data_IF_327459722021
#
_entry.id   IF_327459722021
#
_cell.length_a   1.000
_cell.length_b   1.000
_cell.length_c   1.000
_cell.angle_alpha   90.00
_cell.angle_beta   90.00
_cell.angle_gamma   90.00
#
_symmetry.space_group_name_H-M   'P 1'
#
loop_
_entity.id
_entity.type
_entity.pdbx_description
1 polymer ?
#
# COMPACT_ATOMS: atom_id res chain seq x y z
N UNK A 1 -36.56 54.97 -16.34
CA UNK A 1 -35.35 54.44 -16.46
C UNK A 1 -35.40 53.76 -15.74
N UNK A 2 -35.53 52.34 -16.01
CA UNK A 2 -35.21 50.96 -15.65
C UNK A 2 -33.75 51.00 -15.18
N UNK A 3 -33.22 50.61 -14.25
CA UNK A 3 -31.95 50.21 -14.41
C UNK A 3 -32.01 48.59 -14.59
N UNK A 4 -31.11 48.56 -15.59
CA UNK A 4 -30.79 47.33 -16.10
C UNK A 4 -29.41 46.33 -15.54
N UNK A 5 -29.96 45.72 -14.05
CA UNK A 5 -29.17 44.88 -13.78
C UNK A 5 -28.94 43.54 -14.72
N UNK A 6 -27.90 42.75 -15.33
CA UNK A 6 -27.64 41.45 -16.17
C UNK A 6 -26.75 40.86 -15.73
N UNK A 7 -27.13 40.24 -14.58
CA UNK A 7 -27.26 38.72 -14.67
C UNK A 7 -25.29 38.57 -14.90
N UNK A 8 -24.80 38.48 -13.60
CA UNK A 8 -23.24 37.41 -13.23
C UNK A 8 -23.41 35.63 -13.76
N UNK A 9 -22.51 35.71 -14.46
CA UNK A 9 -23.23 34.09 -14.92
C UNK A 9 -22.79 33.26 -13.37
N UNK A 10 -23.45 32.64 -13.94
CA UNK A 10 -23.15 30.49 -12.89
C UNK A 10 -21.99 30.46 -12.85
N UNK A 11 -21.38 30.59 -11.67
CA UNK A 11 -20.32 29.73 -10.97
C UNK A 11 -20.89 28.85 -10.64
N UNK A 12 -20.47 27.73 -11.47
CA UNK A 12 -20.30 26.66 -10.52
C UNK A 12 -19.81 26.62 -9.65
N UNK A 13 -19.77 26.54 -8.07
CA UNK A 13 -18.91 26.93 -7.46
C UNK A 13 -17.84 25.76 -7.26
N UNK A 14 -16.58 25.51 -7.60
CA UNK A 14 -15.23 25.24 -7.58
C UNK A 14 -15.55 24.04 -6.80
N UNK A 15 -15.28 22.78 -7.23
CA UNK A 15 -16.20 21.73 -6.33
C UNK A 15 -14.33 21.48 -5.41
N UNK A 16 -14.83 22.06 -4.06
CA UNK A 16 -13.75 21.71 -2.95
C UNK A 16 -13.86 20.64 -3.31
N UNK A 17 -12.16 20.12 -3.49
CA UNK A 17 -11.58 18.92 -3.71
C UNK A 17 -11.31 18.96 -2.10
N UNK A 18 -11.72 17.84 -1.76
CA UNK A 18 -11.02 17.27 -0.34
C UNK A 18 -9.58 16.60 -0.60
N UNK A 19 -9.15 16.79 0.32
CA UNK A 19 -7.40 16.11 0.00
C UNK A 19 -7.42 15.77 0.96
N UNK A 20 -7.37 14.15 1.93
CA UNK A 20 -6.88 13.75 2.87
C UNK A 20 -5.52 13.73 2.87
N UNK A 21 -4.69 14.80 3.32
CA UNK A 21 -3.13 14.11 2.89
C UNK A 21 -2.42 13.03 3.93
N UNK A 22 -3.03 13.17 5.30
CA UNK A 22 -2.30 12.13 5.99
C UNK A 22 -2.68 10.53 5.22
N UNK A 23 -4.08 10.13 4.68
CA UNK A 23 -4.66 9.84 3.87
C UNK A 23 -3.92 8.60 2.82
N UNK A 24 -3.93 10.04 2.06
CA UNK A 24 -2.36 9.87 1.08
C UNK A 24 -1.17 9.34 1.20
N UNK A 25 -0.30 10.29 2.38
CA UNK A 25 0.71 9.41 2.31
C UNK A 25 0.69 8.09 3.34
N UNK A 26 -0.33 7.61 3.82
CA UNK A 26 -0.81 6.24 4.22
C UNK A 26 -0.59 5.25 2.87
N UNK A 27 -1.49 5.60 1.86
CA UNK A 27 -2.06 4.73 0.91
C UNK A 27 -1.07 4.79 -0.18
N UNK A 28 0.01 5.73 -0.14
CA UNK A 28 0.76 5.94 -1.22
C UNK A 28 2.20 5.10 -0.32
N UNK A 29 1.99 5.38 0.65
CA UNK A 29 3.50 4.52 1.64
C UNK A 29 2.96 2.61 1.14
N UNK A 30 2.07 2.65 1.51
CA UNK A 30 1.48 0.96 1.17
C UNK A 30 1.77 0.37 -0.32
N UNK A 31 1.55 0.97 -1.47
CA UNK A 31 1.86 1.43 -2.37
C UNK A 31 2.97 0.94 -2.89
N UNK A 32 3.67 1.99 -2.56
CA UNK A 32 5.11 2.05 -2.45
C UNK A 32 6.02 0.57 -1.68
N UNK A 33 5.58 0.28 -0.69
CA UNK A 33 5.93 -0.97 0.06
C UNK A 33 5.52 -2.43 -0.55
N UNK A 34 4.50 -2.48 -0.75
CA UNK A 34 4.18 -3.43 -2.24
C UNK A 34 3.99 -3.68 -3.50
N UNK A 35 4.80 -2.59 -3.98
CA UNK A 35 5.49 -2.42 -5.10
C UNK A 35 7.19 -2.93 -4.94
N UNK A 36 7.64 -2.48 -3.89
CA UNK A 36 9.44 -2.89 -3.71
C UNK A 36 9.16 -4.83 -3.45
N UNK A 37 7.80 -5.36 -2.12
CA UNK A 37 7.96 -6.69 -2.55
C UNK A 37 7.43 -7.43 -3.81
N UNK A 38 6.86 -7.06 -4.70
CA UNK A 38 6.37 -7.21 -5.85
C UNK A 38 7.97 -7.31 -6.92
N UNK A 39 8.65 -6.36 -7.10
CA UNK A 39 10.17 -6.07 -7.42
C UNK A 39 11.08 -7.24 -6.94
N UNK A 40 10.93 -7.48 -5.30
CA UNK A 40 11.57 -8.07 -4.88
C UNK A 40 11.23 -10.30 -5.33
N UNK A 41 9.88 -10.33 -5.21
CA UNK A 41 9.55 -11.61 -6.17
C UNK A 41 9.99 -11.36 -7.39
N UNK A 42 9.73 -10.74 -7.86
CA UNK A 42 10.42 -10.51 -9.85
C UNK A 42 11.65 -10.97 -9.98
N UNK A 43 12.29 -10.27 -9.10
CA UNK A 43 13.66 -10.37 -9.26
C UNK A 43 14.02 -11.91 -9.14
N UNK A 44 13.57 -12.33 -8.07
CA UNK A 44 13.85 -14.21 -7.59
C UNK A 44 13.53 -14.75 -8.73
N UNK A 45 11.95 -14.31 -9.30
CA UNK A 45 11.13 -15.40 -10.65
C UNK A 45 12.63 -15.20 -11.30
N UNK A 46 13.30 -14.11 -11.96
CA UNK A 46 14.16 -14.01 -13.06
C UNK A 46 15.13 -14.92 -13.06
N UNK A 47 15.45 -15.06 -11.52
CA UNK A 47 16.84 -15.80 -11.52
C UNK A 47 16.54 -17.50 -11.85
N UNK A 48 15.26 -17.61 -11.84
CA UNK A 48 14.71 -18.92 -11.91
C UNK A 48 14.56 -19.65 -13.51
N UNK A 49 15.11 -18.45 -14.60
CA UNK A 49 15.64 -18.21 -15.45
C UNK A 49 13.94 -18.77 -16.86
N UNK A 50 14.24 -18.87 -17.48
CA UNK A 50 13.20 -19.31 -19.07
C UNK A 50 13.06 -20.61 -18.56
N UNK A 51 12.56 -20.96 -17.61
CA UNK A 51 11.82 -22.22 -17.35
C UNK A 51 10.43 -22.60 -17.63
N UNK A 52 9.64 -22.92 -17.01
CA UNK A 52 8.36 -23.17 -17.00
C UNK A 52 8.20 -23.25 -15.42
N UNK A 53 6.96 -22.67 -15.14
CA UNK A 53 6.44 -23.23 -13.80
C UNK A 53 5.31 -23.81 -13.92
N UNK A 54 5.44 -24.84 -12.50
CA UNK A 54 5.38 -26.03 -12.04
C UNK A 54 3.32 -25.91 -11.73
N UNK A 55 2.63 -24.82 -11.78
CA UNK A 55 1.45 -24.15 -11.28
C UNK A 55 1.18 -23.50 -11.43
N UNK A 56 -0.19 -22.56 -10.97
CA UNK A 56 -0.52 -21.54 -10.76
C UNK A 56 0.41 -20.61 -9.28
N UNK A 57 0.80 -21.54 -8.52
CA UNK A 57 0.94 -21.10 -7.17
C UNK A 57 2.63 -22.07 -7.10
N UNK A 58 3.23 -20.85 -6.59
CA UNK A 58 5.15 -21.03 -7.18
C UNK A 58 5.86 -20.91 -6.12
N UNK A 59 6.92 -21.12 -5.81
CA UNK A 59 7.94 -20.28 -4.72
C UNK A 59 8.98 -19.24 -5.70
N UNK A 60 8.62 -17.74 -5.20
CA UNK A 60 8.82 -17.15 -6.21
C UNK A 60 11.09 -17.28 -5.87
N UNK A 61 11.36 -17.06 -5.07
CA UNK A 61 12.37 -17.96 -4.29
C UNK A 61 12.59 -19.54 -4.52
N UNK A 62 13.19 -19.84 -5.35
CA UNK A 62 13.66 -21.18 -6.65
C UNK A 62 14.60 -21.99 -5.03
N UNK A 63 14.76 -23.23 -5.15
CA UNK A 63 15.36 -23.96 -4.25
C UNK A 63 17.20 -23.38 -4.14
N UNK A 64 17.60 -23.21 -5.95
CA UNK A 64 19.27 -22.67 -5.68
C UNK A 64 19.51 -21.08 -5.17
N UNK A 65 18.41 -20.12 -4.67
CA UNK A 65 18.70 -18.75 -4.75
C UNK A 65 18.15 -18.89 -2.94
N UNK A 66 17.69 -20.04 -2.32
CA UNK A 66 17.14 -19.86 -1.31
C UNK A 66 18.05 -19.73 -0.16
N UNK A 67 17.99 -19.24 0.87
CA UNK A 67 18.84 -18.66 1.96
C UNK A 67 19.09 -19.61 3.36
N UNK A 68 17.47 -19.86 3.36
CA UNK A 68 16.82 -20.50 4.63
C UNK A 68 16.36 -21.44 4.44
N UNK A 69 15.51 -22.04 5.20
CA UNK A 69 14.78 -23.35 5.21
C UNK A 69 13.67 -22.87 5.11
N UNK A 70 12.81 -21.80 5.60
CA UNK A 70 11.85 -21.06 5.28
C UNK A 70 11.36 -20.04 3.96
N UNK A 71 12.73 -19.86 3.47
CA UNK A 71 12.98 -18.80 2.34
C UNK A 71 12.20 -18.77 0.73
N UNK A 72 11.43 -19.29 0.75
CA UNK A 72 10.36 -19.83 -0.49
C UNK A 72 9.27 -18.79 -0.72
N UNK A 73 8.85 -18.16 -0.53
CA UNK A 73 7.62 -16.60 -0.60
C UNK A 73 7.09 -17.44 -1.85
N UNK A 74 5.82 -17.65 -1.31
CA UNK A 74 4.56 -17.86 -1.96
C UNK A 74 4.20 -17.07 -3.00
N UNK A 75 3.93 -16.81 -4.46
CA UNK A 75 3.05 -16.26 -5.30
C UNK A 75 2.37 -16.80 -6.02
N UNK A 76 1.47 -16.06 -6.92
CA UNK A 76 0.67 -17.01 -7.82
C UNK A 76 0.79 -16.30 -9.28
N UNK A 77 1.26 -16.69 -10.22
CA UNK A 77 1.02 -16.64 -11.39
C UNK A 77 0.16 -17.25 -12.29
N UNK A 78 -0.33 -16.35 -13.89
CA UNK A 78 -1.32 -17.10 -14.48
C UNK A 78 -0.33 -17.01 -15.73
N UNK A 79 1.28 -16.65 -15.67
CA UNK A 79 2.17 -16.89 -16.81
C UNK A 79 3.01 -18.20 -16.39
N UNK A 80 2.85 -19.35 -17.29
CA UNK A 80 3.49 -20.39 -17.01
C UNK A 80 5.19 -20.60 -17.14
N UNK A 81 5.61 -19.51 -16.97
CA UNK A 81 7.21 -19.12 -17.49
C UNK A 81 7.51 -18.67 -16.34
N UNK A 82 9.02 -18.75 -15.59
CA UNK A 82 9.69 -17.60 -14.07
C UNK A 82 10.22 -16.67 -15.01
N UNK A 83 11.11 -16.66 -15.94
CA UNK A 83 11.39 -15.37 -16.56
C UNK A 83 10.73 -14.51 -17.08
N UNK A 84 9.19 -14.81 -17.61
CA UNK A 84 8.41 -13.21 -18.02
C UNK A 84 7.57 -13.17 -16.76
N UNK A 85 7.41 -14.06 -16.02
CA UNK A 85 6.72 -13.39 -14.52
C UNK A 85 7.36 -12.66 -13.48
N UNK A 86 8.50 -12.67 -13.50
CA UNK A 86 9.58 -11.93 -13.10
C UNK A 86 9.67 -10.73 -13.64
N UNK A 87 10.13 -10.54 -15.01
CA UNK A 87 9.57 -9.44 -15.46
C UNK A 87 8.47 -8.32 -15.68
N UNK A 88 7.32 -9.35 -15.65
CA UNK A 88 6.02 -8.14 -15.32
C UNK A 88 5.88 -8.37 -14.27
N UNK A 89 6.22 -8.94 -12.73
CA UNK A 89 6.44 -8.84 -11.67
C UNK A 89 7.04 -7.12 -11.19
N UNK A 90 8.20 -6.96 -11.59
CA UNK A 90 8.95 -5.89 -11.59
C UNK A 90 8.27 -4.77 -12.16
N UNK A 91 7.87 -5.01 -13.72
CA UNK A 91 7.40 -3.89 -13.98
C UNK A 91 6.14 -3.58 -13.71
N UNK A 92 5.36 -4.04 -12.56
CA UNK A 92 4.03 -4.15 -12.50
C UNK A 92 4.39 -3.20 -10.96
N UNK A 93 5.27 -4.17 -10.18
CA UNK A 93 5.80 -3.44 -9.14
C UNK A 93 6.24 -1.35 -9.28
N UNK A 94 6.83 -1.39 -10.14
CA UNK A 94 7.37 -0.06 -10.86
C UNK A 94 6.23 0.20 -10.88
N UNK A 95 5.51 0.67 -11.37
CA UNK A 95 4.11 1.07 -12.34
C UNK A 95 3.52 1.45 -10.69
N UNK A 96 3.08 0.41 -9.58
CA UNK A 96 2.18 0.89 -8.74
C UNK A 96 2.92 2.01 -7.63
N UNK A 97 4.81 1.43 -7.76
CA UNK A 97 5.37 2.61 -7.11
C UNK A 97 5.11 4.15 -7.56
N UNK A 98 5.11 3.87 -8.98
CA UNK A 98 4.87 5.15 -9.83
C UNK A 98 3.36 6.05 -9.93
N UNK A 99 2.74 5.25 -9.74
CA UNK A 99 1.37 5.71 -9.33
C UNK A 99 1.04 5.72 -8.30
N UNK A 100 1.72 4.95 -7.20
CA UNK A 100 1.70 5.41 -5.69
C UNK A 100 1.76 7.20 -5.33
N UNK A 101 2.96 7.19 -5.54
CA UNK A 101 3.63 8.43 -5.49
C UNK A 101 3.07 9.63 -6.12
N UNK A 102 2.93 9.63 -7.89
CA UNK A 102 2.53 10.43 -8.86
C UNK A 102 1.27 10.70 -8.77
N UNK A 103 0.43 9.91 -8.63
CA UNK A 103 -0.85 10.05 -9.18
C UNK A 103 -2.20 9.85 -8.45
N UNK A 104 -1.99 9.36 -6.97
CA UNK A 104 -3.21 8.98 -6.32
C UNK A 104 -4.09 10.25 -5.51
N UNK A 105 -3.59 11.71 -6.08
CA UNK A 105 -4.76 12.72 -6.26
C UNK A 105 -5.48 12.44 -7.48
N UNK A 106 -5.71 11.76 -7.88
CA UNK A 106 -6.28 12.37 -9.47
C UNK A 106 -7.71 11.30 -9.12
N UNK A 107 -8.82 11.20 -10.01
CA UNK A 107 -10.15 10.91 -9.49
C UNK A 107 -10.09 9.54 -9.84
N UNK A 108 -9.41 8.88 -10.35
CA UNK A 108 -9.17 7.20 -10.19
C UNK A 108 -8.20 6.84 -9.74
N UNK A 109 -7.90 7.50 -8.97
CA UNK A 109 -6.88 6.45 -8.06
C UNK A 109 -6.69 5.63 -7.25
N UNK A 110 -8.19 5.39 -6.86
CA UNK A 110 -8.30 4.01 -5.78
C UNK A 110 -8.83 3.45 -6.82
N UNK A 111 -9.40 3.22 -7.81
CA UNK A 111 -9.82 2.14 -9.22
C UNK A 111 -8.28 1.79 -9.69
N UNK A 112 -7.05 2.58 -10.41
CA UNK A 112 -6.23 2.05 -10.78
C UNK A 112 -5.78 1.16 -9.47
N UNK A 113 -5.23 2.27 -8.33
CA UNK A 113 -4.55 1.15 -7.30
C UNK A 113 -4.88 -0.72 -7.25
N UNK A 114 -6.36 -0.15 -7.01
CA UNK A 114 -6.40 -1.52 -7.11
C UNK A 114 -6.27 -2.69 -8.20
N UNK A 115 -6.66 -2.03 -9.46
CA UNK A 115 -6.21 -2.79 -10.77
C UNK A 115 -4.75 -3.31 -10.83
N UNK A 116 -3.69 -2.25 -10.86
CA UNK A 116 -2.60 -2.67 -10.82
C UNK A 116 -1.97 -3.57 -9.14
N UNK A 117 -2.90 -3.42 -8.40
CA UNK A 117 -2.30 -5.08 -7.09
C UNK A 117 -2.94 -6.02 -7.92
N UNK A 118 -4.19 -6.18 -8.51
CA UNK A 118 -4.69 -7.25 -8.84
C UNK A 118 -3.66 -7.68 -9.89
N UNK A 119 -3.34 -7.09 -11.02
CA UNK A 119 -2.35 -7.38 -12.00
C UNK A 119 -1.06 -7.92 -11.50
N UNK A 120 -0.47 -7.10 -10.07
CA UNK A 120 0.47 -7.89 -9.62
C UNK A 120 0.35 -9.11 -8.71
N UNK A 121 -1.11 -9.32 -8.69
CA UNK A 121 -1.16 -10.47 -8.09
C UNK A 121 -1.35 -11.61 -9.02
N UNK A 122 -1.77 -11.22 -9.90
CA UNK A 122 -1.84 -12.97 -11.35
C UNK A 122 -0.86 -12.70 -11.67
N UNK A 123 0.62 -11.96 -11.56
CA UNK A 123 1.94 -12.09 -12.92
C UNK A 123 2.90 -12.17 -11.56
N UNK A 124 2.67 -12.45 -10.12
CA UNK A 124 4.02 -13.09 -9.33
C UNK A 124 4.55 -12.20 -8.38
N UNK A 125 3.63 -11.09 -7.74
CA UNK A 125 3.68 -10.08 -7.00
C UNK A 125 4.09 -10.82 -5.45
N UNK A 126 3.32 -12.04 -4.86
CA UNK A 126 3.64 -12.67 -3.68
C UNK A 126 2.26 -12.76 -3.40
N UNK A 127 1.56 -14.03 -2.58
CA UNK A 127 0.20 -13.86 -2.24
C UNK A 127 -0.28 -13.21 -0.66
N UNK A 128 1.08 -13.18 -0.09
CA UNK A 128 0.24 -12.44 1.30
C UNK A 128 0.17 -11.14 0.64
N UNK A 129 0.38 -10.10 -0.15
CA UNK A 129 -0.57 -8.92 -0.41
C UNK A 129 -1.71 -8.72 -0.46
N UNK A 130 -2.35 -9.87 -0.71
CA UNK A 130 -4.03 -10.00 -0.77
C UNK A 130 -4.37 -8.90 0.59
N UNK A 131 -4.11 -9.81 1.68
CA UNK A 131 -4.42 -8.91 2.67
C UNK A 131 -4.30 -7.47 2.65
N UNK A 132 -3.19 -7.02 2.58
CA UNK A 132 -2.32 -5.46 2.38
C UNK A 132 -3.18 -4.66 1.48
N UNK A 133 -3.51 -5.30 -0.02
CA UNK A 133 -4.29 -4.76 -1.04
C UNK A 133 -5.43 -4.04 -1.34
N UNK A 134 -6.25 -5.14 -0.37
CA UNK A 134 -7.47 -4.89 0.50
C UNK A 134 -7.84 -3.65 0.77
N UNK A 135 -7.21 -3.82 1.97
CA UNK A 135 -7.39 -2.88 2.89
C UNK A 135 -6.75 -1.54 2.47
N UNK A 136 -5.73 -1.77 1.91
CA UNK A 136 -5.35 -0.17 1.50
C UNK A 136 -5.56 0.70 0.65
N UNK A 137 -6.67 -0.34 -0.89
CA UNK A 137 -7.85 0.07 -1.48
C UNK A 137 -8.90 0.24 -0.35
N UNK A 138 -9.24 -0.22 0.46
CA UNK A 138 -10.48 0.46 0.77
C UNK A 138 -10.33 1.94 1.54
N UNK A 139 -8.85 2.05 2.54
CA UNK A 139 -8.49 3.30 2.72
C UNK A 139 -8.32 4.33 1.60
N UNK A 140 -8.01 3.91 0.62
CA UNK A 140 -7.96 5.01 -0.69
C UNK A 140 -9.31 5.38 -1.30
N UNK A 141 -10.20 4.62 -0.69
CA UNK A 141 -11.82 5.01 -0.97
C UNK A 141 -11.93 6.33 -0.12
N UNK A 142 -11.43 6.64 0.67
CA UNK A 142 -11.84 7.92 1.28
C UNK A 142 -10.96 9.39 0.72
N UNK A 143 -9.30 9.05 0.27
CA UNK A 143 -9.01 10.31 -0.19
C UNK A 143 -9.64 11.18 -0.54
N UNK A 144 -10.74 11.01 -1.42
CA UNK A 144 -11.71 12.74 -1.60
C UNK A 144 -12.92 12.87 -1.13
N UNK A 145 -12.85 12.13 0.02
CA UNK A 145 -14.41 12.13 0.47
C UNK A 145 -14.00 12.79 1.57
N UNK A 146 -15.45 13.91 2.39
CA UNK A 146 -15.50 14.96 3.71
C UNK A 146 -14.98 13.81 4.78
N UNK A 147 -14.83 14.03 5.78
CA UNK A 147 -14.76 13.02 7.61
C UNK A 147 -15.83 13.45 8.35
N UNK A 148 -16.77 14.00 7.45
CA UNK A 148 -17.71 14.18 8.44
C UNK A 148 -18.30 13.57 9.66
N UNK A 149 -18.42 12.11 9.60
CA UNK A 149 -18.65 11.27 10.36
C UNK A 149 -17.69 11.25 11.91
N UNK A 150 -16.38 11.87 11.75
CA UNK A 150 -15.01 11.85 12.46
C UNK A 150 -15.61 13.36 13.16
N UNK A 151 -15.87 14.34 12.54
CA UNK A 151 -16.34 15.56 13.06
C UNK A 151 -17.68 15.50 13.94
N UNK A 152 -18.19 14.67 13.59
CA UNK A 152 -19.50 14.90 14.61
C UNK A 152 -19.47 13.89 15.90
N UNK A 153 -18.36 12.81 15.83
CA UNK A 153 -18.62 11.27 16.38
C UNK A 153 -17.40 11.80 17.67
N UNK A 154 -16.21 12.09 17.44
CA UNK A 154 -15.09 12.08 18.33
C UNK A 154 -14.96 13.74 19.11
N UNK A 155 -14.77 13.73 20.01
CA UNK A 155 -14.57 14.79 20.91
C UNK A 155 -13.64 15.78 19.94
N UNK A 156 -13.13 16.68 20.10
CA UNK A 156 -12.11 17.73 19.66
C UNK A 156 -10.51 17.05 20.27
N UNK A 157 -10.82 17.74 21.39
CA UNK A 157 -9.70 17.35 22.08
C UNK A 157 -9.31 15.80 22.03
N UNK A 158 -10.25 14.78 21.90
CA UNK A 158 -9.83 13.50 21.95
C UNK A 158 -8.80 13.36 20.25
N UNK A 159 -9.49 13.87 19.25
CA UNK A 159 -9.30 13.98 17.95
C UNK A 159 -7.76 14.39 17.75
N UNK A 160 -7.31 15.31 18.27
CA UNK A 160 -6.26 16.22 18.55
C UNK A 160 -5.09 15.40 18.89
N UNK A 161 -5.39 15.16 19.93
CA UNK A 161 -4.07 14.02 20.65
C UNK A 161 -4.10 12.48 20.10
N UNK A 162 -5.09 12.12 19.08
CA UNK A 162 -4.77 10.46 18.41
C UNK A 162 -4.38 11.10 17.24
N UNK A 163 -4.47 12.19 16.42
CA UNK A 163 -3.81 12.65 15.74
C UNK A 163 -2.27 13.61 15.32
N UNK A 164 -1.93 12.79 16.58
CA UNK A 164 -0.72 13.32 16.73
C UNK A 164 0.57 11.57 16.36
N UNK A 165 -0.60 10.74 16.50
CA UNK A 165 0.34 9.35 16.58
C UNK A 165 0.24 8.74 14.64
N UNK A 166 -0.69 9.16 13.78
CA UNK A 166 -0.68 8.64 12.66
C UNK A 166 0.54 8.02 11.79
N UNK A 167 1.87 9.53 12.24
CA UNK A 167 2.97 9.12 11.05
C UNK A 167 3.87 8.43 11.86
N UNK A 168 3.93 8.20 13.68
CA UNK A 168 4.64 7.02 14.30
C UNK A 168 4.12 5.87 13.96
N UNK A 169 3.02 5.31 13.55
CA UNK A 169 1.97 4.40 13.49
C UNK A 169 2.46 3.92 12.25
N UNK A 170 2.68 5.03 11.19
CA UNK A 170 2.99 4.91 9.76
C UNK A 170 4.28 4.24 9.64
N UNK A 171 5.06 4.73 10.00
CA UNK A 171 6.65 4.27 10.26
C UNK A 171 6.92 3.59 10.86
N UNK A 172 6.55 3.30 12.06
CA UNK A 172 6.50 2.07 12.70
C UNK A 172 6.30 1.01 12.17
N UNK A 173 4.72 1.06 11.59
CA UNK A 173 3.89 -0.40 10.29
C UNK A 173 5.12 -0.32 9.37
N UNK A 174 5.78 0.31 8.68
CA UNK A 174 5.99 0.46 7.57
C UNK A 174 7.35 -0.40 7.87
N UNK A 175 8.42 -0.11 8.45
CA UNK A 175 9.53 -0.58 9.04
C UNK A 175 9.42 -2.19 9.46
N UNK A 176 8.21 -2.32 10.11
CA UNK A 176 7.81 -3.58 10.64
C UNK A 176 7.70 -4.70 8.92
N UNK A 177 6.63 -4.12 8.20
CA UNK A 177 6.67 -4.65 6.33
C UNK A 177 7.90 -5.22 6.02
N UNK A 178 8.69 -3.95 5.99
CA UNK A 178 10.10 -4.09 5.03
C UNK A 178 10.97 -4.73 5.59
N UNK A 179 11.06 -4.43 6.76
CA UNK A 179 11.77 -5.71 7.89
C UNK A 179 11.51 -7.30 7.97
N UNK A 180 10.77 -7.39 7.77
CA UNK A 180 9.90 -8.88 6.98
C UNK A 180 10.63 -9.14 6.18
N UNK A 181 10.29 -8.61 4.58
CA UNK A 181 10.95 -8.94 3.69
C UNK A 181 12.38 -9.01 4.08
N UNK A 182 13.23 -8.76 4.65
CA UNK A 182 14.54 -8.95 5.07
C UNK A 182 14.40 -10.35 5.49
N UNK A 183 13.63 -10.56 6.57
CA UNK A 183 13.95 -11.83 6.84
C UNK A 183 13.23 -12.99 5.96
N UNK A 184 12.19 -12.76 4.91
CA UNK A 184 11.72 -13.31 4.04
C UNK A 184 12.89 -14.47 3.06
N UNK A 185 13.58 -13.23 2.54
CA UNK A 185 15.00 -13.36 1.59
C UNK A 185 16.00 -13.48 2.50
N UNK A 186 16.35 -13.26 3.86
CA UNK A 186 17.70 -13.80 4.64
C UNK A 186 17.72 -14.88 5.50
N UNK A 187 16.26 -14.75 6.11
CA UNK A 187 16.14 -15.72 7.90
C UNK A 187 16.52 -15.00 8.77
N UNK A 188 17.11 -13.49 8.81
CA UNK A 188 17.40 -12.97 9.80
C UNK A 188 16.61 -12.17 10.70
N UNK A 189 17.33 -12.21 11.70
CA UNK A 189 16.50 -11.55 12.79
C UNK A 189 17.78 -11.45 13.86
N UNK A 190 17.81 -10.27 14.32
CA UNK A 190 19.27 -10.13 15.19
C UNK A 190 18.60 -11.06 16.81
N UNK A 191 19.83 -11.43 16.94
CA UNK A 191 19.64 -12.35 18.30
C UNK A 191 18.60 -13.50 18.02
N UNK A 192 18.41 -14.05 17.28
CA UNK A 192 16.91 -15.20 17.02
C UNK A 192 18.24 -16.03 16.13
N UNK A 193 19.00 -17.13 16.32
CA UNK A 193 19.58 -17.74 15.46
C UNK A 193 18.71 -19.15 14.72
N UNK A 194 17.64 -19.59 15.52
CA UNK A 194 16.86 -20.28 15.71
C UNK A 194 15.95 -20.29 14.08
N UNK A 195 15.49 -21.25 12.87
CA UNK A 195 15.14 -20.73 11.90
C UNK A 195 13.75 -21.18 12.19
N UNK A 196 12.86 -21.31 13.34
CA UNK A 196 11.63 -21.90 13.00
C UNK A 196 11.14 -20.83 13.80
N UNK A 197 12.06 -20.23 14.85
CA UNK A 197 11.54 -19.04 15.77
C UNK A 197 11.96 -17.49 14.76
N UNK A 198 12.87 -17.72 13.55
CA UNK A 198 12.35 -16.23 12.76
C UNK A 198 11.11 -16.20 11.67
N UNK A 199 10.72 -17.48 11.46
CA UNK A 199 9.64 -17.90 10.31
C UNK A 199 8.29 -17.20 11.62
N UNK A 200 8.55 -17.70 12.82
CA UNK A 200 7.57 -17.02 13.80
C UNK A 200 7.18 -15.55 13.30
N UNK A 201 8.65 -14.68 13.54
CA UNK A 201 8.64 -13.36 13.60
C UNK A 201 8.03 -12.94 11.94
N UNK A 202 8.37 -13.57 10.83
CA UNK A 202 7.85 -13.80 9.57
C UNK A 202 6.23 -13.73 9.73
N UNK A 203 5.63 -14.15 10.54
CA UNK A 203 4.57 -13.88 10.50
C UNK A 203 4.11 -12.78 11.70
N UNK A 204 4.52 -12.92 12.82
CA UNK A 204 3.78 -11.59 13.93
C UNK A 204 4.28 -10.85 13.44
N UNK A 205 5.26 -9.97 12.68
CA UNK A 205 6.07 -8.47 12.57
C UNK A 205 5.11 -7.95 11.53
N UNK A 206 4.31 -8.58 10.01
CA UNK A 206 3.62 -8.19 9.08
C UNK A 206 2.28 -7.78 9.68
N UNK A 207 1.85 -8.62 10.64
CA UNK A 207 0.25 -8.19 11.00
C UNK A 207 0.55 -7.21 12.16
N UNK A 208 1.57 -7.43 13.12
CA UNK A 208 1.94 -5.92 13.77
C UNK A 208 1.67 -4.76 13.19
N UNK A 209 2.71 -4.74 11.73
CA UNK A 209 2.67 -3.68 10.90
C UNK A 209 1.30 -3.37 10.26
N UNK A 210 1.08 -4.56 10.00
CA UNK A 210 -1.00 -4.21 9.25
C UNK A 210 -2.07 -3.44 10.24
N UNK A 211 -1.43 -4.05 11.42
CA UNK A 211 -2.28 -3.23 12.89
C UNK A 211 -1.97 -2.11 12.80
N UNK A 212 -0.66 -1.66 12.60
CA UNK A 212 -0.23 -0.13 12.81
C UNK A 212 -0.52 0.89 11.43
N UNK A 213 -0.76 -0.28 10.62
CA UNK A 213 -1.21 1.10 8.79
C UNK A 213 -2.14 1.17 9.16
N UNK A 214 -3.32 0.21 10.04
CA UNK A 214 -4.79 0.27 10.51
C UNK A 214 -4.74 1.58 10.99
N UNK A 215 -3.98 1.30 12.09
CA UNK A 215 -4.24 2.89 13.55
C UNK A 215 -3.72 3.61 12.19
N UNK A 216 -2.94 4.02 12.07
CA UNK A 216 -2.05 4.74 11.45
C UNK A 216 -3.37 5.66 10.14
N UNK A 217 -4.29 4.75 9.59
CA UNK A 217 -4.97 5.16 8.68
C UNK A 217 -6.47 6.23 9.82
N UNK A 218 -6.66 5.19 10.80
CA UNK A 218 -7.49 5.90 11.84
C UNK A 218 -6.79 6.95 12.32
N UNK A 219 -6.26 7.37 13.00
CA UNK A 219 -4.83 8.59 13.39
C UNK A 219 -5.05 9.53 12.40
N UNK A 220 -4.90 9.10 10.62
CA UNK A 220 -4.41 10.01 9.65
C UNK A 220 -6.17 10.47 9.68
N UNK A 221 -7.50 9.83 9.59
CA UNK A 221 -8.43 10.51 9.56
C UNK A 221 -8.95 11.38 10.53
N UNK A 222 -8.46 11.12 12.02
CA UNK A 222 -8.62 12.25 13.04
C UNK A 222 -7.93 13.84 12.83
N UNK A 223 -6.45 13.16 11.90
CA UNK A 223 -5.75 14.47 11.76
C UNK A 223 -6.50 15.57 10.43
N UNK A 224 -6.97 14.69 9.46
CA UNK A 224 -7.36 15.60 8.13
C UNK A 224 -9.00 15.86 8.57
N UNK A 225 -9.98 15.55 9.62
CA UNK A 225 -10.95 15.78 9.92
C UNK A 225 -10.40 17.30 10.42
N UNK A 226 -9.33 17.42 11.03
CA UNK A 226 -9.24 18.51 12.39
C UNK A 226 -8.38 19.47 11.58
N UNK A 227 -8.14 19.61 9.94
CA UNK A 227 -6.98 20.50 9.18
C UNK A 227 -7.95 21.20 8.24
N UNK A 228 -9.03 20.58 7.88
CA UNK A 228 -10.37 21.27 7.61
C UNK A 228 -10.45 21.66 5.97
N UNK A 229 -10.14 20.39 5.03
CA UNK A 229 -10.06 19.86 3.49
C UNK A 229 -10.05 21.18 2.90
N UNK A 230 -9.40 22.23 3.27
CA UNK A 230 -9.30 23.32 2.19
C UNK A 230 -7.69 22.94 1.69
N UNK A 231 -7.65 22.05 0.68
CA UNK A 231 -6.57 22.61 -0.35
C UNK A 231 -6.80 23.71 -1.36
N UNK A 232 -6.40 24.83 -0.97
CA UNK A 232 -6.69 25.48 -1.82
C UNK A 232 -5.80 25.61 -2.88
N UNK A 233 -5.91 24.82 -4.07
CA UNK A 233 -5.49 24.72 -5.30
C UNK A 233 -4.90 26.28 -6.05
N UNK A 234 -4.21 26.51 -5.90
CA UNK A 234 -3.48 27.67 -6.68
C UNK A 234 -3.09 27.46 -8.22
#
# INVERSE_FOLDING_TARGET
>A
MKSLEMNSRNTIPAQQYFENKAILAIVATIGVIFGIGGIAHGIFEVLQGNTATNGLVIDAIGEHQRMWVHGYEPAFTIIPNFLITGIAAITVGIAIIIWSVGFMHTKHASTIFLSLFILLFLVGGGIAQILFFMIGWGMSTRLHKPLDWWRKRVPEGFRSSIAKLWSPSLVVGSFLILFTLQIAIFGYVPGIPDPDKASMAMVIMPGAGLLLLILAFVFGCAYDSGKGGASNAQ
#
